data_IF_740042982141
#
_entry.id   IF_740042982141
#
_cell.length_a   1.000
_cell.length_b   1.000
_cell.length_c   1.000
_cell.angle_alpha   90.00
_cell.angle_beta   90.00
_cell.angle_gamma   90.00
#
_symmetry.space_group_name_H-M   'P 1'
#
loop_
_entity.id
_entity.type
_entity.pdbx_description
1 polymer ?
#
# COMPACT_ATOMS: atom_id res chain seq x y z
N UNK A 1 14.10 -3.46 -8.47
CA UNK A 1 14.83 -4.69 -7.84
C UNK A 1 14.14 -5.26 -6.65
N UNK A 2 13.23 -6.57 -7.02
CA UNK A 2 13.00 -6.71 -5.30
C UNK A 2 13.76 -7.65 -4.49
N UNK A 3 14.66 -7.05 -3.66
CA UNK A 3 15.54 -7.67 -3.14
C UNK A 3 14.93 -8.92 -2.46
N UNK A 4 15.08 -10.12 -2.96
CA UNK A 4 14.38 -11.36 -2.20
C UNK A 4 15.54 -12.21 -2.18
N UNK A 5 15.61 -11.98 -0.31
CA UNK A 5 16.79 -12.78 0.40
C UNK A 5 16.42 -14.20 0.16
N UNK A 6 17.02 -14.90 -0.52
CA UNK A 6 17.35 -16.40 0.00
C UNK A 6 17.10 -16.62 0.99
N UNK A 7 16.02 -17.86 1.42
CA UNK A 7 16.16 -18.39 2.31
C UNK A 7 17.74 -18.87 3.56
N UNK A 8 18.55 -19.05 2.73
CA UNK A 8 19.83 -19.28 3.02
C UNK A 8 20.90 -18.08 3.42
N UNK A 9 19.96 -17.08 2.58
CA UNK A 9 20.99 -15.49 3.58
C UNK A 9 20.45 -14.89 4.62
N UNK A 10 18.95 -15.42 4.75
CA UNK A 10 18.18 -15.18 5.80
C UNK A 10 18.74 -15.75 6.88
N UNK A 11 19.32 -17.68 6.82
CA UNK A 11 19.69 -17.89 8.05
C UNK A 11 20.64 -17.75 8.24
N UNK A 12 21.76 -17.17 7.04
CA UNK A 12 23.05 -16.96 7.99
C UNK A 12 23.39 -15.35 8.63
N UNK A 13 22.32 -14.32 8.23
CA UNK A 13 21.86 -13.24 8.78
C UNK A 13 21.12 -13.30 10.24
N UNK A 14 20.81 -14.49 10.61
CA UNK A 14 20.08 -14.33 12.17
C UNK A 14 21.28 -15.41 12.73
N UNK A 15 21.57 -16.13 12.22
CA UNK A 15 22.74 -16.74 13.09
C UNK A 15 24.06 -15.65 13.44
N UNK A 16 24.78 -15.03 12.98
CA UNK A 16 25.31 -13.59 12.87
C UNK A 16 24.90 -12.73 13.62
N UNK A 17 23.45 -12.51 14.04
CA UNK A 17 22.55 -12.11 15.01
C UNK A 17 22.87 -12.71 16.12
N UNK A 18 22.44 -13.54 16.42
CA UNK A 18 22.30 -14.33 17.58
C UNK A 18 24.20 -14.77 18.05
N UNK A 19 25.35 -14.19 17.19
CA UNK A 19 26.61 -14.41 17.86
C UNK A 19 27.19 -13.14 18.34
N UNK A 20 26.61 -12.40 17.43
CA UNK A 20 27.08 -10.65 18.35
C UNK A 20 26.14 -10.57 19.56
N UNK A 21 24.95 -10.82 19.56
CA UNK A 21 24.16 -10.96 21.14
C UNK A 21 24.79 -11.80 21.66
N UNK A 22 25.08 -12.36 21.69
CA UNK A 22 26.01 -13.55 22.86
C UNK A 22 27.02 -12.99 23.01
N UNK A 23 27.83 -12.76 22.15
CA UNK A 23 29.42 -11.96 22.52
C UNK A 23 28.61 -10.33 23.08
N UNK A 24 27.90 -9.65 23.11
CA UNK A 24 27.42 -8.66 23.82
C UNK A 24 27.24 -8.82 25.16
N UNK A 25 26.95 -10.04 25.70
CA UNK A 25 26.67 -10.63 26.78
C UNK A 25 25.33 -10.75 27.04
N UNK A 26 24.27 -10.50 26.32
CA UNK A 26 22.53 -11.12 26.52
C UNK A 26 22.64 -12.24 26.54
N UNK A 27 21.30 -12.90 27.82
CA UNK A 27 21.41 -14.33 27.76
C UNK A 27 21.01 -15.14 27.08
N UNK A 28 20.98 -16.42 26.66
CA UNK A 28 20.63 -17.00 25.23
C UNK A 28 18.77 -17.05 24.75
N UNK A 29 18.33 -17.26 26.42
CA UNK A 29 16.92 -17.06 26.44
C UNK A 29 16.59 -15.81 26.25
N UNK A 30 16.75 -14.66 26.24
CA UNK A 30 16.15 -13.56 25.39
C UNK A 30 16.23 -13.57 24.07
N UNK A 31 17.41 -14.06 23.75
CA UNK A 31 18.24 -13.66 22.17
C UNK A 31 17.36 -14.89 21.65
N UNK A 32 16.83 -15.72 22.07
CA UNK A 32 16.25 -17.53 21.49
C UNK A 32 14.72 -16.77 21.14
N UNK A 33 14.02 -16.18 22.58
CA UNK A 33 12.82 -15.37 22.68
C UNK A 33 12.70 -14.34 21.63
N UNK A 34 13.58 -13.46 21.35
CA UNK A 34 13.62 -11.98 20.57
C UNK A 34 13.56 -12.58 19.15
N UNK A 35 14.19 -13.42 18.62
CA UNK A 35 13.90 -14.54 17.22
C UNK A 35 13.14 -15.12 17.14
N UNK A 36 12.10 -15.84 18.08
CA UNK A 36 11.26 -16.46 17.83
C UNK A 36 9.86 -15.38 17.67
N UNK A 37 10.01 -14.46 18.28
CA UNK A 37 8.80 -13.13 18.68
C UNK A 37 8.65 -12.64 17.49
N UNK A 38 10.00 -12.01 17.15
CA UNK A 38 10.52 -11.37 15.71
C UNK A 38 10.14 -12.10 14.11
N UNK A 39 10.22 -13.44 14.49
CA UNK A 39 10.07 -14.77 13.44
C UNK A 39 8.70 -14.48 13.04
N UNK A 40 7.55 -14.62 13.89
CA UNK A 40 5.87 -14.55 13.80
C UNK A 40 5.22 -13.38 13.42
N UNK A 41 6.65 -12.03 14.17
CA UNK A 41 6.02 -10.91 13.30
C UNK A 41 6.03 -11.01 11.89
N UNK A 42 7.17 -11.27 11.39
CA UNK A 42 7.25 -10.72 9.83
C UNK A 42 6.66 -12.06 9.00
N UNK A 43 6.25 -13.25 9.76
CA UNK A 43 5.02 -14.18 9.29
C UNK A 43 3.73 -13.52 8.90
N UNK A 44 3.64 -12.93 10.13
CA UNK A 44 2.36 -12.04 10.26
C UNK A 44 2.39 -10.88 8.90
N UNK A 45 3.33 -10.26 9.06
CA UNK A 45 3.49 -9.15 7.72
C UNK A 45 3.76 -9.42 6.49
N UNK A 46 4.36 -10.49 6.41
CA UNK A 46 3.99 -11.49 4.73
C UNK A 46 2.53 -11.91 4.64
N UNK A 47 2.18 -12.53 5.73
CA UNK A 47 0.33 -12.89 5.27
C UNK A 47 -0.63 -12.13 5.21
N UNK A 48 -0.25 -10.77 5.38
CA UNK A 48 -1.27 -9.55 5.62
C UNK A 48 -1.58 -9.81 3.97
N UNK A 49 -2.74 -9.91 4.09
CA UNK A 49 -3.88 -9.48 2.01
C UNK A 49 -2.82 -8.71 2.07
N UNK A 50 -2.40 -8.05 0.79
CA UNK A 50 -2.51 -6.78 0.06
C UNK A 50 -3.25 -6.47 0.40
N UNK A 51 -3.33 -5.09 0.96
CA UNK A 51 -5.10 -4.64 0.75
C UNK A 51 -4.83 -4.21 -1.17
N UNK A 52 -5.89 -4.38 -1.49
CA UNK A 52 -6.32 -3.82 -3.59
C UNK A 52 -5.96 -2.91 -3.48
N UNK A 53 -4.68 -2.61 -3.72
CA UNK A 53 -4.57 -1.11 -4.32
C UNK A 53 -5.65 -0.26 -5.19
N UNK A 54 -6.29 0.47 -4.68
CA UNK A 54 -7.46 1.37 -4.97
C UNK A 54 -6.54 2.19 -5.92
N UNK A 55 -7.17 1.92 -6.90
CA UNK A 55 -6.64 2.97 -8.19
C UNK A 55 -7.53 4.30 -8.40
N UNK A 56 -7.11 5.19 -8.45
CA UNK A 56 -7.55 6.54 -8.43
C UNK A 56 -7.25 7.03 -9.82
N UNK A 57 -8.15 7.52 -10.40
CA UNK A 57 -8.19 8.25 -11.78
C UNK A 57 -9.10 9.70 -11.30
N UNK A 58 -7.79 10.32 -12.07
CA UNK A 58 -8.53 11.78 -11.97
C UNK A 58 -9.09 12.45 -13.53
N UNK A 59 -9.88 12.33 -13.91
CA UNK A 59 -10.47 13.61 -14.66
C UNK A 59 -10.95 15.11 -14.49
N UNK A 60 -9.98 16.00 -15.38
CA UNK A 60 -10.02 17.22 -16.08
C UNK A 60 -11.17 17.57 -16.89
N UNK A 61 -12.38 18.09 -16.11
CA UNK A 61 -13.45 18.75 -17.24
C UNK A 61 -14.03 19.99 -17.65
N UNK A 62 -13.65 20.66 -18.16
CA UNK A 62 -14.72 21.76 -18.46
C UNK A 62 -15.94 22.25 -18.03
N UNK A 63 -16.53 22.90 -16.96
CA UNK A 63 -17.36 22.76 -15.87
C UNK A 63 -19.05 23.95 -16.97
N UNK A 64 -19.50 23.02 -17.48
CA UNK A 64 -20.87 23.58 -17.92
C UNK A 64 -21.89 23.94 -17.21
N UNK A 65 -21.91 24.22 -16.07
CA UNK A 65 -23.10 24.40 -15.06
C UNK A 65 -23.65 22.78 -14.52
N UNK A 66 -24.97 22.80 -14.17
CA UNK A 66 -25.10 21.86 -12.78
C UNK A 66 -25.39 20.61 -13.94
N UNK A 67 -25.47 20.23 -15.23
CA UNK A 67 -25.52 19.46 -15.96
C UNK A 67 -24.44 18.34 -15.81
N UNK A 68 -22.76 19.07 -15.96
CA UNK A 68 -21.60 18.60 -15.99
C UNK A 68 -21.61 18.03 -14.31
N UNK A 69 -22.13 18.26 -13.08
CA UNK A 69 -21.85 17.98 -11.85
C UNK A 69 -22.64 16.48 -11.56
N UNK A 70 -24.23 16.76 -12.46
CA UNK A 70 -25.08 15.43 -12.20
C UNK A 70 -24.15 14.24 -13.17
N UNK A 71 -23.75 14.85 -14.41
CA UNK A 71 -23.54 13.66 -15.10
C UNK A 71 -22.31 13.09 -14.68
N UNK A 72 -21.13 13.67 -13.70
CA UNK A 72 -20.09 12.95 -13.39
C UNK A 72 -20.56 12.13 -11.92
N UNK A 73 -21.72 12.42 -11.29
CA UNK A 73 -22.34 11.54 -10.45
C UNK A 73 -22.83 10.04 -10.68
N UNK A 74 -24.03 10.40 -11.57
CA UNK A 74 -23.90 9.70 -12.88
C UNK A 74 -23.58 8.37 -12.74
N UNK A 75 -22.20 8.80 -13.71
CA UNK A 75 -20.86 8.00 -13.96
C UNK A 75 -20.23 7.41 -12.77
N UNK A 76 -20.31 8.45 -11.51
CA UNK A 76 -19.24 7.79 -10.16
C UNK A 76 -20.48 6.47 -9.64
N UNK A 77 -21.87 6.63 -10.18
CA UNK A 77 -22.65 5.47 -9.69
C UNK A 77 -22.50 4.01 -10.37
N UNK A 78 -22.57 4.52 -11.49
CA UNK A 78 -22.27 3.53 -12.26
C UNK A 78 -20.99 2.87 -12.41
N UNK A 79 -19.99 3.50 -12.40
CA UNK A 79 -18.54 2.71 -11.97
C UNK A 79 -18.21 2.02 -10.59
N UNK A 80 -18.82 2.54 -9.74
CA UNK A 80 -18.83 1.80 -8.53
C UNK A 80 -19.28 0.64 -8.55
N UNK A 81 -20.63 0.27 -9.37
CA UNK A 81 -21.15 -0.69 -9.27
C UNK A 81 -20.28 -1.73 -10.31
N UNK A 82 -19.61 -1.24 -11.22
CA UNK A 82 -19.05 -1.81 -12.41
C UNK A 82 -17.38 -2.63 -11.90
N UNK A 83 -17.03 -1.56 -11.41
CA UNK A 83 -15.32 -1.49 -10.62
C UNK A 83 -15.08 -1.10 -9.21
N UNK A 84 -15.28 -1.66 -8.08
CA UNK A 84 -15.32 -1.83 -6.73
C UNK A 84 -13.53 -1.60 -6.54
N UNK A 85 -12.71 -1.54 -6.88
CA UNK A 85 -11.29 -1.18 -6.38
C UNK A 85 -11.22 -0.06 -7.47
N UNK A 86 -11.67 0.81 -7.76
CA UNK A 86 -11.16 1.89 -8.47
C UNK A 86 -12.32 3.21 -8.08
N UNK A 87 -11.16 4.46 -8.18
CA UNK A 87 -11.93 5.31 -7.50
C UNK A 87 -11.99 6.45 -8.57
N UNK A 88 -13.73 6.95 -9.07
CA UNK A 88 -12.85 8.20 -9.87
C UNK A 88 -13.26 9.77 -9.36
N UNK A 89 -12.37 10.44 -9.55
CA UNK A 89 -12.07 11.82 -9.06
C UNK A 89 -12.60 12.62 -10.47
N UNK A 90 -13.31 13.75 -10.52
CA UNK A 90 -13.65 14.22 -11.42
C UNK A 90 -13.73 16.32 -10.77
N UNK A 91 -12.92 16.99 -11.24
CA UNK A 91 -12.34 18.03 -11.27
C UNK A 91 -12.74 18.73 -12.14
N UNK A 92 -13.48 20.59 -12.03
CA UNK A 92 -14.44 20.50 -13.15
C UNK A 92 -13.27 22.32 -13.28
N UNK A 93 -13.03 22.65 -14.45
CA UNK A 93 -12.44 23.97 -14.77
C UNK A 93 -13.37 24.73 -15.10
N UNK A 94 -13.21 25.79 -15.17
CA UNK A 94 -13.97 27.14 -14.66
C UNK A 94 -14.00 27.42 -16.55
N UNK A 95 -14.65 27.15 -17.40
CA UNK A 95 -15.12 27.65 -18.42
C UNK A 95 -15.11 29.43 -19.21
N UNK A 96 -15.19 30.10 -17.94
CA UNK A 96 -15.13 31.97 -18.38
C UNK A 96 -14.15 32.54 -17.93
N UNK A 97 -13.25 31.85 -18.31
CA UNK A 97 -11.89 32.36 -18.23
C UNK A 97 -10.93 32.30 -19.75
N UNK A 98 -11.92 31.76 -20.72
CA UNK A 98 -11.24 31.81 -22.02
C UNK A 98 -12.19 32.15 -23.11
N UNK A 99 -13.32 33.63 -22.78
CA UNK A 99 -13.84 34.43 -23.96
C UNK A 99 -13.20 35.33 -23.94
N UNK A 100 -12.11 35.78 -24.69
CA UNK A 100 -11.44 36.72 -25.07
C UNK A 100 -11.69 36.69 -27.39
#
# INVERSE_FOLDING_TARGET
MRICSTPENMKTEIDRLETTLTSNGYPPHIIKRGLKEGGIITKRILQQPRQPQQKTVFFVLPYYGQETFIFSQRIKKIYRKLLRHLTLNFFFRDTQQYDV
#
